data_IF_426246636470
#
_entry.id   IF_426246636470
#
_cell.length_a   1.000
_cell.length_b   1.000
_cell.length_c   1.000
_cell.angle_alpha   90.00
_cell.angle_beta   90.00
_cell.angle_gamma   90.00
#
_symmetry.space_group_name_H-M   'P 1'
#
loop_
_entity.id
_entity.type
_entity.pdbx_description
1 polymer ?
#
# COMPACT_ATOMS: atom_id res chain seq x y z
N UNK A 1 -14.87 10.49 -31.03
CA UNK A 1 -14.99 9.89 -32.27
C UNK A 1 -13.63 9.31 -32.62
N UNK A 2 -12.69 8.93 -33.15
CA UNK A 2 -11.73 8.67 -33.57
C UNK A 2 -11.74 8.12 -35.04
N UNK A 3 -10.86 9.44 -35.31
CA UNK A 3 -10.94 9.48 -37.36
C UNK A 3 -9.38 9.80 -37.13
N UNK A 4 -8.46 8.80 -37.86
CA UNK A 4 -7.70 8.83 -38.25
C UNK A 4 -6.53 8.86 -37.07
N UNK A 5 -6.08 7.83 -36.09
CA UNK A 5 -5.51 7.23 -35.13
C UNK A 5 -5.33 8.77 -34.16
N UNK A 6 -5.86 9.31 -34.02
CA UNK A 6 -5.73 10.39 -33.37
C UNK A 6 -7.07 10.84 -31.76
N UNK A 7 -6.37 10.99 -30.67
CA UNK A 7 -6.82 10.78 -29.40
C UNK A 7 -7.22 12.23 -29.42
N UNK A 8 -8.39 12.67 -28.78
CA UNK A 8 -8.59 14.13 -27.98
C UNK A 8 -9.26 14.28 -27.28
N UNK A 9 -8.74 14.25 -25.68
CA UNK A 9 -9.55 14.96 -24.75
C UNK A 9 -9.71 16.15 -24.57
N UNK A 10 -11.54 16.46 -24.05
CA UNK A 10 -11.94 17.87 -24.51
C UNK A 10 -12.95 17.93 -22.71
N UNK A 11 -12.70 19.61 -22.31
CA UNK A 11 -13.63 19.74 -21.26
C UNK A 11 -14.60 20.91 -21.67
N UNK A 12 -15.66 20.31 -22.45
CA UNK A 12 -16.32 21.58 -23.08
C UNK A 12 -16.15 21.55 -24.49
N UNK A 13 -15.65 23.03 -25.12
CA UNK A 13 -15.37 22.98 -26.10
C UNK A 13 -13.96 23.31 -26.33
N UNK A 14 -13.11 23.08 -24.80
CA UNK A 14 -11.89 23.34 -24.97
C UNK A 14 -11.19 21.57 -25.29
N UNK A 15 -10.21 21.49 -26.08
CA UNK A 15 -9.47 20.03 -26.50
C UNK A 15 -8.25 20.69 -25.30
N UNK A 16 -8.18 19.78 -24.12
CA UNK A 16 -6.91 19.74 -22.92
C UNK A 16 -5.80 19.19 -23.76
N UNK A 17 -6.15 17.63 -24.22
CA UNK A 17 -5.02 17.03 -24.64
C UNK A 17 -5.55 16.13 -26.29
N UNK A 18 -4.27 16.27 -26.78
CA UNK A 18 -4.70 15.40 -28.29
C UNK A 18 -3.42 14.47 -27.97
N UNK A 19 -3.78 13.37 -28.54
CA UNK A 19 -2.60 12.09 -28.97
C UNK A 19 -2.41 11.71 -30.18
N UNK A 20 -1.87 11.24 -30.72
CA UNK A 20 -1.10 10.59 -32.07
C UNK A 20 -1.13 8.89 -31.53
N UNK A 21 -1.49 8.33 -32.70
CA UNK A 21 -0.89 6.57 -31.97
C UNK A 21 -0.37 6.28 -32.97
N UNK A 22 1.21 6.20 -32.47
CA UNK A 22 2.64 5.83 -33.02
C UNK A 22 2.87 4.33 -32.28
N UNK A 23 2.80 3.27 -33.42
CA UNK A 23 3.49 2.01 -32.89
C UNK A 23 2.49 1.52 -31.93
N UNK A 24 1.64 1.66 -31.53
CA UNK A 24 0.53 1.45 -30.76
C UNK A 24 0.35 2.32 -29.17
N UNK A 25 0.99 3.13 -29.36
CA UNK A 25 1.08 4.13 -28.00
C UNK A 25 0.27 5.38 -28.60
N UNK A 26 -0.11 6.20 -28.23
CA UNK A 26 -0.62 7.91 -27.90
C UNK A 26 0.68 8.43 -27.61
N UNK A 27 1.53 9.36 -28.54
CA UNK A 27 1.90 10.08 -28.26
C UNK A 27 1.32 11.39 -27.98
N UNK A 28 1.34 12.18 -27.07
CA UNK A 28 1.33 13.62 -26.40
C UNK A 28 1.69 14.64 -28.20
N UNK A 29 0.44 15.41 -28.62
CA UNK A 29 1.02 16.16 -29.51
C UNK A 29 0.85 17.68 -28.75
N UNK A 30 1.70 18.09 -28.09
CA UNK A 30 1.49 19.75 -27.59
C UNK A 30 3.15 19.86 -26.75
N UNK A 31 3.27 21.41 -26.79
CA UNK A 31 4.40 21.90 -26.26
C UNK A 31 4.03 22.06 -24.95
N UNK A 32 5.49 21.45 -23.88
CA UNK A 32 5.04 21.85 -22.24
C UNK A 32 5.48 23.29 -22.25
N UNK A 33 4.78 24.25 -21.93
CA UNK A 33 4.68 25.15 -21.40
C UNK A 33 5.35 25.48 -20.06
N UNK A 34 6.84 25.43 -20.21
CA UNK A 34 7.20 25.42 -18.89
C UNK A 34 7.05 26.95 -18.38
N UNK A 35 6.05 26.94 -17.79
CA UNK A 35 5.56 28.29 -16.95
C UNK A 35 6.09 27.89 -15.34
N UNK A 36 6.25 29.09 -14.82
CA UNK A 36 6.36 29.01 -13.67
C UNK A 36 5.25 29.05 -13.11
N UNK A 37 4.78 27.84 -12.45
CA UNK A 37 3.27 27.99 -11.82
C UNK A 37 3.61 27.92 -9.88
N UNK A 38 2.78 28.85 -9.97
CA UNK A 38 2.81 29.89 -8.19
C UNK A 38 2.23 28.49 -7.76
N UNK A 39 2.68 27.57 -7.22
CA UNK A 39 2.28 26.43 -6.11
C UNK A 39 1.97 26.89 -5.14
N UNK A 40 1.08 26.95 -4.32
CA UNK A 40 1.24 27.09 -2.93
C UNK A 40 1.51 25.95 -2.67
N UNK A 41 2.86 26.81 -1.82
CA UNK A 41 3.71 25.16 -0.90
C UNK A 41 2.66 25.52 0.42
N UNK A 42 2.66 24.66 1.18
CA UNK A 42 2.46 23.87 2.47
C UNK A 42 3.38 24.41 2.92
N UNK A 43 4.00 25.24 3.86
CA UNK A 43 4.93 25.11 5.15
C UNK A 43 4.57 24.16 6.07
N UNK A 44 5.23 22.63 5.73
CA UNK A 44 4.55 21.99 6.44
C UNK A 44 6.06 21.57 7.85
N UNK A 45 5.75 21.30 8.83
CA UNK A 45 6.57 21.29 10.23
C UNK A 45 7.55 19.96 9.49
N UNK A 46 8.41 20.38 10.46
CA UNK A 46 9.38 18.76 10.07
C UNK A 46 9.19 17.30 10.73
N UNK A 47 8.32 17.54 11.56
CA UNK A 47 7.34 16.47 12.55
C UNK A 47 6.19 15.71 11.35
N UNK A 48 5.48 16.70 10.61
CA UNK A 48 4.49 16.36 9.09
C UNK A 48 5.14 15.44 8.41
N UNK A 49 6.45 16.07 7.65
CA UNK A 49 7.03 15.45 6.67
C UNK A 49 7.53 14.18 7.14
N UNK A 50 8.38 14.16 8.10
CA UNK A 50 8.83 12.59 8.67
C UNK A 50 7.10 11.64 8.98
N UNK A 51 6.24 12.35 9.28
CA UNK A 51 5.09 11.30 9.56
C UNK A 51 4.77 11.31 7.73
N UNK A 52 4.81 11.79 6.82
CA UNK A 52 4.46 11.90 5.49
C UNK A 52 5.09 10.85 4.79
N UNK A 53 6.87 10.71 5.47
CA UNK A 53 7.83 9.62 4.80
C UNK A 53 7.21 8.44 5.29
N UNK A 54 7.18 8.17 6.31
CA UNK A 54 6.59 7.03 7.40
C UNK A 54 5.15 6.16 6.42
N UNK A 55 4.67 7.18 6.00
CA UNK A 55 3.18 6.24 5.40
C UNK A 55 3.52 6.65 4.17
N UNK A 56 4.27 7.04 3.42
CA UNK A 56 4.28 7.11 1.79
C UNK A 56 5.72 5.86 1.66
N UNK A 57 6.45 5.53 2.31
CA UNK A 57 7.12 4.16 2.59
C UNK A 57 6.76 2.95 3.62
N UNK A 58 5.47 3.26 3.56
CA UNK A 58 4.57 1.63 4.06
C UNK A 58 4.64 1.11 5.35
N UNK A 59 4.67 2.63 6.27
CA UNK A 59 4.79 2.72 7.48
C UNK A 59 6.27 2.41 8.03
N UNK A 60 7.59 2.47 7.45
CA UNK A 60 8.68 2.33 8.26
C UNK A 60 8.98 2.94 9.53
N UNK A 61 10.07 1.94 9.86
CA UNK A 61 10.39 2.59 11.47
C UNK A 61 11.25 4.14 11.16
N UNK A 62 11.03 4.82 12.23
CA UNK A 62 12.00 5.83 12.70
C UNK A 62 13.64 5.38 12.37
N UNK A 63 13.98 4.33 12.54
CA UNK A 63 15.58 3.72 12.03
C UNK A 63 15.63 3.67 10.76
N UNK A 64 14.95 3.19 10.17
CA UNK A 64 14.89 3.37 8.91
C UNK A 64 14.59 4.35 7.75
N UNK A 65 13.87 5.21 8.55
CA UNK A 65 13.89 6.47 8.31
C UNK A 65 15.42 7.25 8.07
N UNK A 66 15.66 7.43 9.39
CA UNK A 66 16.69 7.59 10.23
C UNK A 66 18.12 7.54 8.73
N UNK A 67 18.09 6.09 8.37
CA UNK A 67 18.89 5.54 7.71
C UNK A 67 19.03 6.19 6.45
N UNK A 68 17.73 6.58 5.86
CA UNK A 68 17.56 7.05 4.52
C UNK A 68 17.55 9.03 4.46
N UNK A 69 17.80 9.40 5.53
CA UNK A 69 18.72 10.67 5.88
C UNK A 69 19.64 10.79 5.62
N UNK A 70 19.88 9.85 6.40
CA UNK A 70 21.59 10.04 6.59
C UNK A 70 22.22 9.76 5.21
N UNK A 71 21.59 8.90 3.98
CA UNK A 71 22.47 8.47 2.80
C UNK A 71 21.47 10.07 2.25
N UNK A 72 20.91 11.06 2.48
CA UNK A 72 20.44 11.92 1.96
C UNK A 72 19.41 11.82 0.83
N UNK A 73 18.48 10.80 1.45
CA UNK A 73 17.28 10.20 -0.09
C UNK A 73 15.76 10.69 1.02
N UNK A 74 16.23 11.51 1.52
CA UNK A 74 14.98 12.62 2.49
C UNK A 74 15.10 13.60 2.45
N UNK A 75 15.73 14.56 1.49
CA UNK A 75 16.27 15.59 1.16
C UNK A 75 16.26 16.53 2.60
N UNK A 76 17.20 15.82 2.99
CA UNK A 76 18.01 16.44 4.39
C UNK A 76 17.69 16.51 5.50
N UNK A 77 15.87 15.80 5.61
CA UNK A 77 15.46 16.05 6.68
C UNK A 77 15.72 15.42 7.98
N UNK A 78 15.70 16.27 9.43
CA UNK A 78 16.04 15.61 10.52
C UNK A 78 15.32 14.84 11.12
N UNK A 79 15.52 13.73 11.22
CA UNK A 79 14.42 12.51 11.53
C UNK A 79 15.10 12.33 13.08
N UNK A 80 14.65 12.95 14.01
CA UNK A 80 14.70 12.66 15.56
C UNK A 80 13.66 11.91 15.94
N UNK A 81 12.33 12.30 15.63
CA UNK A 81 11.14 11.28 16.70
C UNK A 81 10.23 11.04 15.39
N UNK A 82 9.36 10.16 15.41
CA UNK A 82 8.48 9.47 14.81
C UNK A 82 7.53 9.34 16.18
N UNK A 83 6.34 10.07 16.05
CA UNK A 83 4.93 9.83 16.83
C UNK A 83 4.41 8.95 16.34
N UNK A 84 3.32 8.29 17.43
CA UNK A 84 2.29 7.08 17.78
C UNK A 84 2.24 7.23 16.52
N UNK A 85 1.84 5.81 15.75
CA UNK A 85 1.19 5.53 14.97
C UNK A 85 0.38 4.09 14.87
N UNK A 86 -1.19 4.14 14.72
CA UNK A 86 -1.95 2.90 15.91
C UNK A 86 -1.28 1.92 14.63
N UNK A 87 -1.31 2.33 13.33
CA UNK A 87 -1.57 1.11 12.14
C UNK A 87 -0.10 0.17 12.38
N UNK A 88 0.83 1.52 13.00
CA UNK A 88 2.08 0.60 13.02
C UNK A 88 2.26 -0.58 14.48
N UNK A 89 1.26 -0.23 15.32
CA UNK A 89 1.04 -0.70 16.62
C UNK A 89 0.58 -2.51 15.99
N UNK A 90 -0.81 -2.25 15.37
CA UNK A 90 -1.20 -3.10 15.23
C UNK A 90 -1.10 -4.19 14.07
N UNK A 91 -0.10 -3.82 13.52
CA UNK A 91 0.83 -4.41 12.21
C UNK A 91 2.13 -5.31 12.91
N UNK A 92 2.97 -4.22 14.05
CA UNK A 92 3.92 -5.10 14.58
C UNK A 92 3.67 -5.83 15.85
N UNK A 93 2.28 -6.17 16.21
CA UNK A 93 1.51 -6.89 17.51
C UNK A 93 1.97 -8.23 16.92
N UNK A 94 2.89 -9.03 18.16
CA UNK A 94 3.26 -10.22 18.23
C UNK A 94 2.23 -10.81 18.94
N UNK A 95 1.44 -11.75 18.38
CA UNK A 95 0.59 -13.19 19.01
C UNK A 95 1.56 -13.63 19.93
N UNK A 96 0.73 -13.41 21.10
CA UNK A 96 1.63 -14.19 22.74
C UNK A 96 1.02 -15.75 22.28
N UNK A 97 2.55 -16.57 22.64
CA UNK A 97 2.42 -18.17 22.23
C UNK A 97 1.69 -18.28 23.59
N UNK A 98 0.51 -19.30 23.06
CA UNK A 98 -0.08 -19.96 23.78
C UNK A 98 0.85 -21.04 24.86
N UNK A 99 0.39 -21.20 26.11
CA UNK A 99 1.10 -22.50 27.09
C UNK A 99 0.58 -24.17 25.81
N UNK A 100 1.47 -24.91 25.56
CA UNK A 100 1.48 -25.83 25.05
C UNK A 100 0.72 -27.13 26.07
N UNK A 101 -0.58 -26.91 25.71
CA UNK A 101 -1.40 -28.46 26.34
C UNK A 101 -1.19 -29.29 26.19
N UNK A 102 -0.38 -30.33 27.30
CA UNK A 102 0.09 -31.77 27.01
C UNK A 102 -1.16 -32.28 27.62
N UNK A 103 -1.71 -33.44 26.33
CA UNK A 103 -3.02 -34.01 26.75
C UNK A 103 -2.07 -35.39 25.95
N UNK A 104 -2.32 -36.11 27.92
CA UNK A 104 -1.94 -37.59 27.61
C UNK A 104 -2.98 -37.95 28.92
N UNK A 105 -3.75 -39.46 28.05
CA UNK A 105 -4.44 -40.55 28.57
C UNK A 105 -3.53 -41.72 28.80
N UNK A 106 -4.28 -42.74 29.91
CA UNK A 106 -3.98 -43.63 30.28
C UNK A 106 -4.70 -44.98 30.17
N UNK A 107 -5.82 -44.88 29.51
CA UNK A 107 -6.69 -45.63 28.86
C UNK A 107 -6.86 -46.03 27.45
N UNK A 108 -7.32 -46.62 26.68
CA UNK A 108 -7.83 -46.72 25.55
C UNK A 108 -9.01 -46.19 25.31
N UNK A 109 -8.92 -44.78 24.47
CA UNK A 109 -10.05 -44.06 24.11
C UNK A 109 -10.61 -43.10 25.29
N UNK A 110 -9.51 -42.87 26.20
CA UNK A 110 -10.06 -41.72 26.94
C UNK A 110 -10.24 -40.15 26.87
N UNK A 111 -9.70 -40.33 25.35
CA UNK A 111 -9.43 -38.79 24.58
C UNK A 111 -9.65 -39.14 22.96
N UNK A 112 -10.88 -38.46 22.82
CA UNK A 112 -10.88 -38.55 21.21
C UNK A 112 -10.84 -36.91 20.73
N UNK A 113 -9.92 -37.18 19.87
CA UNK A 113 -9.96 -35.89 18.92
C UNK A 113 -10.66 -35.89 17.53
N UNK A 114 -11.82 -35.44 17.43
CA UNK A 114 -12.66 -35.02 16.23
C UNK A 114 -12.31 -33.52 15.59
N UNK A 115 -11.95 -33.75 14.70
CA UNK A 115 -11.95 -32.48 13.52
C UNK A 115 -13.23 -32.35 12.65
N UNK A 116 -13.89 -31.26 12.26
CA UNK A 116 -14.61 -31.02 11.27
C UNK A 116 -13.72 -30.89 9.44
N UNK A 117 -13.75 -32.05 8.55
CA UNK A 117 -13.29 -31.23 7.79
C UNK A 117 -13.81 -30.23 6.81
N UNK A 118 -13.76 -29.22 6.91
CA UNK A 118 -14.04 -27.86 6.02
C UNK A 118 -14.82 -28.04 4.65
N UNK A 119 -15.59 -26.94 4.24
CA UNK A 119 -16.87 -27.69 3.22
C UNK A 119 -16.27 -27.93 1.69
N UNK A 120 -16.66 -29.58 1.73
CA UNK A 120 -16.08 -29.91 0.76
C UNK A 120 -17.17 -29.51 -0.56
N UNK A 121 -16.17 -29.52 -1.80
CA UNK A 121 -16.57 -29.30 -3.22
C UNK A 121 -17.75 -30.73 -3.51
N UNK A 122 -17.29 -31.73 -3.02
CA UNK A 122 -18.50 -32.99 -3.37
C UNK A 122 -19.80 -33.04 -2.33
N UNK A 123 -21.08 -33.27 -2.70
CA UNK A 123 -21.84 -33.20 -1.67
C UNK A 123 -21.82 -35.09 -1.53
N UNK A 124 -21.66 -35.35 0.35
CA UNK A 124 -21.90 -36.44 0.83
C UNK A 124 -22.82 -37.14 0.46
N UNK A 125 -22.82 -38.44 0.38
CA UNK A 125 -23.82 -39.53 0.56
C UNK A 125 -25.12 -39.58 1.06
N UNK A 126 -24.77 -38.96 2.21
CA UNK A 126 -25.55 -38.65 3.47
C UNK A 126 -26.76 -37.41 3.55
N UNK A 127 -26.80 -36.79 2.40
CA UNK A 127 -28.66 -36.14 2.24
C UNK A 127 -28.89 -37.02 1.57
N UNK A 128 -30.25 -37.74 2.92
CA UNK A 128 -31.79 -37.79 2.32
C UNK A 128 -32.37 -36.31 2.70
#
# INVERSE_FOLDING_TARGET
MSEAGTIKVTKGSLVMLKGKLENGLYTLVGSTIVGSANASTVHLSNDDKVRLWHMSLGHMSARGLKMLSNHNLLEGENINTLDFCEHCVLRKQKKVSFSTGKHKTRGVLDYIHSDLWGPSKLPSKGRK
#
